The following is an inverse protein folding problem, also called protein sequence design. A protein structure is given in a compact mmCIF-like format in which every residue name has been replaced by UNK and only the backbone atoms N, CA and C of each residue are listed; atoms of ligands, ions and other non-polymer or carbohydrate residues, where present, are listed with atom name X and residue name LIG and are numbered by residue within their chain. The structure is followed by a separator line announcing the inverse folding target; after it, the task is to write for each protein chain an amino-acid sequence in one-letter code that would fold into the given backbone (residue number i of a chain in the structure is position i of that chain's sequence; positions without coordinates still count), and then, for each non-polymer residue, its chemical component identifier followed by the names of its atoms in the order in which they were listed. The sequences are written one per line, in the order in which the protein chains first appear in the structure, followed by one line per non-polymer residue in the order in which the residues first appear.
data_IF_501331814134
#
_entry.id   IF_501331814134
#
_cell.length_a   1.000
_cell.length_b   1.000
_cell.length_c   1.000
_cell.angle_alpha   90.00
_cell.angle_beta   90.00
_cell.angle_gamma   90.00
#
_symmetry.space_group_name_H-M   'P 1'
#
loop_
_entity.id
_entity.type
_entity.pdbx_description
1 polymer ?
#
# COMPACT_ATOMS: atom_id res chain seq x y z
N UNK A 1 -10.38 -14.16 -37.94
CA UNK A 1 -10.42 -12.85 -37.20
C UNK A 1 -9.83 -12.71 -35.93
N UNK A 2 -8.80 -11.57 -35.23
CA UNK A 2 -8.19 -12.07 -34.30
C UNK A 2 -8.43 -11.93 -32.96
N UNK A 3 -7.83 -12.78 -32.30
CA UNK A 3 -7.49 -13.14 -30.70
C UNK A 3 -7.45 -11.49 -29.90
N UNK A 4 -8.05 -11.36 -29.01
CA UNK A 4 -7.53 -10.42 -28.02
C UNK A 4 -8.18 -11.37 -26.84
N UNK A 5 -6.68 -11.57 -25.91
CA UNK A 5 -7.07 -12.09 -24.62
C UNK A 5 -7.68 -11.22 -23.57
N UNK A 6 -8.73 -11.48 -23.14
CA UNK A 6 -9.89 -11.22 -21.68
C UNK A 6 -8.78 -11.55 -20.85
N UNK A 7 -8.26 -9.62 -20.33
CA UNK A 7 -7.42 -10.32 -19.09
C UNK A 7 -8.52 -10.33 -18.11
N UNK A 8 -8.49 -11.82 -17.66
CA UNK A 8 -9.62 -12.28 -16.56
C UNK A 8 -9.42 -11.89 -15.39
N UNK A 9 -9.90 -11.32 -14.53
CA UNK A 9 -9.45 -10.97 -13.08
C UNK A 9 -9.80 -11.59 -12.67
N UNK A 10 -9.05 -12.96 -11.66
CA UNK A 10 -9.56 -14.07 -11.00
C UNK A 10 -8.98 -13.46 -9.55
N UNK A 11 -10.11 -12.95 -8.85
CA UNK A 11 -10.88 -13.08 -7.54
C UNK A 11 -9.65 -13.58 -6.83
N UNK A 12 -9.79 -13.56 -5.07
CA UNK A 12 -9.77 -13.35 -4.30
C UNK A 12 -8.65 -12.21 -3.32
N UNK A 13 -8.47 -11.38 -2.57
CA UNK A 13 -8.14 -10.75 -1.61
C UNK A 13 -8.85 -9.05 -1.28
N UNK A 14 -10.15 -8.88 -1.34
CA UNK A 14 -10.84 -7.75 -1.22
C UNK A 14 -12.11 -7.55 0.01
N UNK A 15 -11.96 -8.95 0.73
CA UNK A 15 -13.39 -8.95 1.66
C UNK A 15 -13.50 -8.54 2.66
N UNK A 16 -12.14 -8.20 3.48
CA UNK A 16 -11.36 -8.12 4.94
C UNK A 16 -11.28 -7.19 5.27
N UNK A 17 -10.79 -6.04 4.88
CA UNK A 17 -10.12 -4.76 4.73
C UNK A 17 -11.41 -3.24 4.61
N UNK A 18 -12.65 -3.75 5.04
CA UNK A 18 -13.12 -2.48 4.67
C UNK A 18 -14.41 -2.36 5.87
N UNK A 19 -14.16 -2.15 6.79
CA UNK A 19 -14.65 -1.90 8.07
C UNK A 19 -13.74 -1.71 9.41
N UNK A 20 -13.24 -0.77 10.26
CA UNK A 20 -12.89 0.46 9.71
C UNK A 20 -11.53 1.27 11.02
N UNK A 21 -10.78 2.28 10.82
CA UNK A 21 -10.37 2.83 10.96
C UNK A 21 -10.57 4.56 10.17
N UNK A 22 -12.28 5.35 10.22
CA UNK A 22 -12.02 6.69 10.27
C UNK A 22 -11.47 7.19 11.78
N UNK A 23 -10.96 8.45 11.92
CA UNK A 23 -10.62 8.58 12.92
C UNK A 23 -9.55 8.04 13.60
N UNK A 24 -8.82 8.26 14.24
CA UNK A 24 -7.79 9.74 14.49
C UNK A 24 -6.47 9.77 13.89
N UNK A 25 -5.68 11.05 13.81
CA UNK A 25 -5.62 12.20 14.44
C UNK A 25 -5.10 13.38 13.50
N UNK A 26 -5.42 14.49 13.90
CA UNK A 26 -5.04 16.01 13.07
C UNK A 26 -3.96 16.24 14.09
N UNK A 27 -2.91 16.01 13.76
CA UNK A 27 -1.62 16.41 14.18
C UNK A 27 -1.04 18.01 13.65
N UNK A 28 -0.93 18.92 14.09
CA UNK A 28 0.25 20.24 13.50
C UNK A 28 1.26 19.69 13.44
N UNK A 29 1.37 19.94 11.86
CA UNK A 29 2.88 19.70 12.26
C UNK A 29 3.78 20.35 11.04
N UNK A 30 5.00 20.68 11.36
CA UNK A 30 6.26 21.65 10.58
C UNK A 30 6.06 21.12 8.80
N UNK A 31 6.27 21.69 7.98
CA UNK A 31 6.22 21.58 6.67
C UNK A 31 7.08 20.40 6.22
N UNK A 32 8.41 20.24 6.97
CA UNK A 32 9.34 19.30 6.46
C UNK A 32 9.02 17.47 6.89
N UNK A 33 7.64 17.50 7.83
CA UNK A 33 7.41 16.05 8.28
C UNK A 33 7.20 15.37 7.05
N UNK A 34 6.35 15.90 5.92
CA UNK A 34 5.89 14.96 5.04
C UNK A 34 6.32 14.02 4.43
N UNK A 35 7.78 14.68 3.91
CA UNK A 35 8.86 14.18 2.82
C UNK A 35 9.32 12.95 3.54
N UNK A 36 9.88 12.87 4.61
CA UNK A 36 10.36 12.03 5.40
C UNK A 36 9.44 10.93 5.65
N UNK A 37 8.48 11.28 5.70
CA UNK A 37 7.66 9.59 6.06
C UNK A 37 7.06 9.21 4.73
N UNK A 38 7.12 9.74 3.57
CA UNK A 38 7.32 9.71 2.62
C UNK A 38 8.18 8.21 1.79
N UNK A 39 8.96 8.90 2.18
CA UNK A 39 10.68 8.18 1.81
C UNK A 39 10.50 6.60 2.98
N UNK A 40 10.30 7.20 4.43
CA UNK A 40 10.42 5.43 5.01
C UNK A 40 8.61 4.60 4.64
N UNK A 41 7.64 5.19 3.94
CA UNK A 41 6.95 4.46 3.47
C UNK A 41 7.40 3.45 2.02
N UNK A 42 8.25 4.44 1.41
CA UNK A 42 8.73 3.87 0.06
C UNK A 42 9.93 2.84 0.48
N UNK A 43 10.46 2.99 1.75
CA UNK A 43 11.68 2.52 2.03
C UNK A 43 11.22 1.04 2.60
N UNK A 44 9.99 1.00 3.63
CA UNK A 44 8.72 -0.29 3.97
C UNK A 44 8.47 -0.75 2.52
N UNK A 45 8.01 -0.45 1.80
CA UNK A 45 7.50 -1.14 0.70
C UNK A 45 8.87 -1.62 -0.41
N UNK A 46 10.39 -1.81 -0.11
CA UNK A 46 11.62 -1.55 -0.79
C UNK A 46 11.43 -1.24 -2.09
N UNK A 47 10.86 0.29 -2.59
CA UNK A 47 10.57 0.89 -3.48
C UNK A 47 11.48 2.12 -3.48
N UNK A 48 11.96 2.17 -4.78
CA UNK A 48 12.77 4.10 -4.97
C UNK A 48 12.01 4.99 -4.57
N UNK A 49 12.52 6.48 -3.97
CA UNK A 49 12.01 7.72 -3.84
C UNK A 49 11.25 8.33 -5.39
N UNK A 50 11.16 7.83 -6.50
CA UNK A 50 11.10 7.93 -7.34
C UNK A 50 9.78 6.49 -8.36
N UNK A 51 9.37 5.93 -7.24
CA UNK A 51 8.27 4.98 -7.39
C UNK A 51 7.26 5.61 -7.68
N UNK A 52 6.73 5.46 -8.64
CA UNK A 52 5.10 5.44 -9.22
C UNK A 52 3.97 4.87 -8.79
N UNK A 53 2.70 5.75 -8.31
CA UNK A 53 1.75 5.09 -7.90
C UNK A 53 1.33 3.52 -8.35
N UNK A 54 1.63 3.51 -9.11
CA UNK A 54 1.29 1.98 -10.16
C UNK A 54 2.13 0.96 -9.50
N UNK A 55 3.80 1.17 -9.61
CA UNK A 55 4.41 0.50 -8.85
C UNK A 55 4.03 0.48 -7.08
N UNK A 56 4.24 1.05 -6.28
CA UNK A 56 3.81 1.49 -5.42
C UNK A 56 2.19 0.64 -5.25
N UNK A 57 1.18 0.10 -5.90
CA UNK A 57 0.36 -0.65 -5.89
C UNK A 57 0.83 -2.05 -6.31
N UNK A 58 1.63 -2.02 -7.04
CA UNK A 58 1.85 -3.51 -7.47
C UNK A 58 2.54 -4.05 -6.84
N UNK A 59 3.73 -3.44 -6.28
CA UNK A 59 4.10 -4.41 -4.58
C UNK A 59 3.47 -3.91 -3.57
N UNK A 60 2.55 -3.23 -3.41
CA UNK A 60 1.73 -3.74 -1.94
C UNK A 60 0.73 -4.93 -2.55
N UNK A 61 0.57 -5.21 -4.00
CA UNK A 61 -0.40 -6.15 -4.08
C UNK A 61 0.61 -8.14 -3.45
N UNK A 62 1.92 -7.78 -3.92
CA UNK A 62 2.62 -8.60 -3.89
C UNK A 62 2.96 -8.71 -2.71
N UNK A 63 3.54 -8.06 -1.95
CA UNK A 63 3.84 -7.82 -0.26
C UNK A 63 2.58 -8.72 0.62
N UNK A 64 1.43 -7.89 0.18
CA UNK A 64 -0.03 -8.44 0.79
C UNK A 64 -0.16 -9.99 0.48
N UNK A 65 -0.11 -10.47 -0.73
CA UNK A 65 -0.21 -12.43 -1.26
C UNK A 65 0.79 -13.16 -0.16
N UNK A 66 2.50 -12.25 -0.23
CA UNK A 66 3.40 -12.93 0.61
C UNK A 66 3.08 -13.00 2.15
N UNK A 67 2.71 -12.04 2.61
CA UNK A 67 1.83 -11.57 4.56
C UNK A 67 0.94 -11.72 4.63
N UNK A 68 0.04 -12.34 4.04
CA UNK A 68 -0.98 -12.58 4.39
C UNK A 68 -1.40 -13.35 5.69
N UNK A 69 -1.71 -13.02 6.74
CA UNK A 69 -2.16 -13.63 8.08
C UNK A 69 -2.67 -15.09 7.62
N UNK A 70 -3.73 -15.17 6.70
CA UNK A 70 -4.08 -17.16 6.53
C UNK A 70 -2.85 -17.74 5.97
N UNK A 71 -2.07 -17.33 5.54
CA UNK A 71 -1.17 -18.11 4.88
C UNK A 71 -0.26 -18.17 5.89
N UNK A 72 -0.27 -17.81 6.74
CA UNK A 72 1.25 -17.89 8.12
C UNK A 72 2.06 -16.82 8.33
N UNK A 73 1.50 -15.60 7.36
CA UNK A 73 2.05 -14.49 7.37
C UNK A 73 2.00 -13.74 8.82
N UNK A 74 2.96 -12.71 8.79
CA UNK A 74 2.96 -11.87 10.13
C UNK A 74 1.88 -10.61 10.28
N UNK A 75 1.29 -10.62 11.05
CA UNK A 75 0.01 -9.41 10.90
C UNK A 75 0.67 -8.14 10.99
N UNK A 76 1.62 -7.92 11.64
CA UNK A 76 2.36 -6.79 12.26
C UNK A 76 3.05 -6.43 11.11
N UNK A 77 4.02 -7.02 10.14
CA UNK A 77 4.81 -6.38 8.92
C UNK A 77 3.28 -6.88 7.85
N UNK A 78 1.79 -7.07 7.97
CA UNK A 78 0.69 -6.51 7.73
C UNK A 78 0.62 -5.37 7.54
N UNK A 79 0.10 -5.01 8.65
CA UNK A 79 -0.20 -3.44 9.28
C UNK A 79 0.76 -2.10 9.05
N UNK A 80 2.23 -2.82 8.89
CA UNK A 80 3.57 -1.60 8.60
C UNK A 80 3.70 -1.73 6.80
N UNK A 81 3.27 -2.41 6.27
CA UNK A 81 2.95 -2.30 4.90
C UNK A 81 1.85 -1.74 4.17
N UNK A 82 0.36 -1.86 5.46
CA UNK A 82 -0.56 -1.13 4.94
C UNK A 82 -0.41 0.23 5.23
N UNK A 83 0.07 0.49 6.21
CA UNK A 83 0.47 1.86 6.87
C UNK A 83 0.73 2.61 5.91
N UNK A 84 1.93 2.11 5.43
CA UNK A 84 2.73 2.81 4.47
C UNK A 84 2.44 3.25 3.03
N UNK A 85 1.44 1.99 2.44
CA UNK A 85 0.85 2.25 1.96
C UNK A 85 -0.37 3.26 1.73
N UNK A 86 -0.80 3.52 2.72
CA UNK A 86 -1.93 4.64 2.80
C UNK A 86 -1.16 5.91 3.00
N UNK A 87 0.01 5.90 3.37
CA UNK A 87 0.59 7.17 3.78
C UNK A 87 0.73 8.01 2.43
N UNK A 88 1.63 6.58 1.35
CA UNK A 88 1.51 7.37 0.05
C UNK A 88 0.69 7.51 -0.54
N UNK A 89 -0.57 6.97 -0.99
CA UNK A 89 -2.07 7.33 -1.21
C UNK A 89 -2.21 8.63 -0.33
N UNK A 90 -2.38 8.96 0.37
CA UNK A 90 -2.58 10.50 1.13
C UNK A 90 -1.92 11.29 0.31
N UNK A 91 -0.63 11.57 0.26
CA UNK A 91 -0.03 12.36 -0.12
C UNK A 91 0.54 12.21 -1.48
N UNK A 92 -0.47 12.21 -2.49
CA UNK A 92 0.01 12.22 -4.05
C UNK A 92 0.88 14.05 -3.82
N UNK A 93 2.05 14.21 -3.22
CA UNK A 93 2.76 15.45 -3.59
C UNK A 93 3.13 15.37 -4.91
N UNK A 94 2.36 15.69 -5.77
CA UNK A 94 2.51 16.98 -6.84
C UNK A 94 3.74 16.04 -8.28
#
# INVERSE_FOLDING_TARGET
MGSRSSRSLPSLLWDALRIGIRTIWRSTANPARPLLQRQQALSVLGLPLNATSEQIKRRYRTLAKRHHPDRGGDPEQMRRIVAAYELLMKEPSI
#
